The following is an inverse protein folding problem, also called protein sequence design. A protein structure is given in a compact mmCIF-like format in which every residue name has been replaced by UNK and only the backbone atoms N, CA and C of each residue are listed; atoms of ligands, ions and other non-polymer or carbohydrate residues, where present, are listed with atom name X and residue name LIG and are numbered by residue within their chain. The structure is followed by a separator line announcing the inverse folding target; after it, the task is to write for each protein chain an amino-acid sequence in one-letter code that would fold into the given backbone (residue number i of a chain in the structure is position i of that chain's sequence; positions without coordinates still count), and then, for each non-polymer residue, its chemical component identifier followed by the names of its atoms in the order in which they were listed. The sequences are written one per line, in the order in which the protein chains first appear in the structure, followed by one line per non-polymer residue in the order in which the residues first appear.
data_IF_260400949368
#
_entry.id   IF_260400949368
#
_cell.length_a   1.000
_cell.length_b   1.000
_cell.length_c   1.000
_cell.angle_alpha   90.00
_cell.angle_beta   90.00
_cell.angle_gamma   90.00
#
_symmetry.space_group_name_H-M   'P 1'
#
loop_
_entity.id
_entity.type
_entity.pdbx_description
1 polymer ?
#
# COMPACT_ATOMS: atom_id res chain seq x y z
N UNK A 1 53.08 -25.77 -39.76
CA UNK A 1 52.24 -26.76 -39.31
C UNK A 1 52.53 -25.92 -37.79
N UNK A 2 53.40 -25.89 -37.15
CA UNK A 2 53.39 -25.89 -35.30
C UNK A 2 52.36 -24.68 -34.91
N UNK A 3 52.15 -23.40 -35.95
CA UNK A 3 51.89 -22.59 -35.58
C UNK A 3 50.20 -22.41 -35.67
N UNK A 4 49.73 -23.04 -36.50
CA UNK A 4 48.43 -23.50 -37.13
C UNK A 4 48.00 -24.41 -35.63
N UNK A 5 48.53 -25.44 -35.14
CA UNK A 5 48.63 -26.18 -33.74
C UNK A 5 47.79 -25.15 -32.71
N UNK A 6 48.89 -24.14 -32.49
CA UNK A 6 48.98 -23.27 -31.39
C UNK A 6 47.27 -22.60 -31.53
N UNK A 7 47.08 -21.96 -32.70
CA UNK A 7 46.20 -21.00 -33.29
C UNK A 7 44.94 -21.89 -32.33
N UNK A 8 44.90 -22.99 -32.83
CA UNK A 8 43.42 -23.89 -32.55
C UNK A 8 43.77 -24.21 -31.20
N UNK A 9 44.51 -24.37 -30.16
CA UNK A 9 44.14 -24.26 -28.81
C UNK A 9 44.79 -22.91 -28.55
N UNK A 10 44.59 -21.99 -29.00
CA UNK A 10 44.31 -20.67 -28.60
C UNK A 10 42.66 -20.48 -28.90
N UNK A 11 42.41 -20.65 -29.79
CA UNK A 11 40.89 -20.47 -29.63
C UNK A 11 40.12 -21.34 -28.72
N UNK A 12 40.28 -22.90 -29.10
CA UNK A 12 40.04 -23.49 -28.02
C UNK A 12 39.50 -23.21 -26.18
N UNK A 13 40.79 -22.63 -26.05
CA UNK A 13 40.85 -22.04 -24.89
C UNK A 13 40.07 -20.94 -24.28
N UNK A 14 40.18 -19.69 -25.58
CA UNK A 14 39.39 -19.01 -25.56
C UNK A 14 37.73 -19.20 -25.22
N UNK A 15 37.63 -20.37 -26.10
CA UNK A 15 35.44 -20.23 -26.43
C UNK A 15 35.59 -21.28 -24.70
N UNK A 16 36.90 -21.95 -24.18
CA UNK A 16 36.26 -22.60 -22.95
C UNK A 16 36.15 -21.71 -21.67
N UNK A 17 37.12 -19.95 -22.18
CA UNK A 17 37.03 -19.38 -20.65
C UNK A 17 35.78 -18.48 -21.05
N UNK A 18 35.74 -18.56 -21.91
CA UNK A 18 33.89 -17.74 -22.20
C UNK A 18 32.51 -18.68 -21.50
N UNK A 19 33.08 -20.16 -22.11
CA UNK A 19 31.99 -20.75 -21.34
C UNK A 19 32.06 -21.08 -19.98
N UNK A 20 33.08 -20.68 -19.38
CA UNK A 20 33.25 -20.78 -17.40
C UNK A 20 32.71 -19.29 -17.31
N UNK A 21 33.09 -18.29 -17.41
CA UNK A 21 32.52 -16.91 -17.76
C UNK A 21 31.28 -17.05 -17.64
N UNK A 22 30.49 -17.67 -19.19
CA UNK A 22 28.73 -17.62 -18.74
C UNK A 22 28.31 -18.83 -17.78
N UNK A 23 29.32 -19.78 -17.72
CA UNK A 23 28.71 -20.51 -16.40
C UNK A 23 28.35 -20.04 -14.94
N UNK A 24 29.94 -18.88 -14.95
CA UNK A 24 29.41 -18.40 -13.62
C UNK A 24 29.03 -17.13 -13.45
N UNK A 25 28.87 -16.55 -14.21
CA UNK A 25 27.93 -15.27 -14.91
C UNK A 25 26.42 -15.40 -14.96
N UNK A 26 26.23 -16.52 -15.20
CA UNK A 26 24.88 -16.74 -15.56
C UNK A 26 24.21 -17.73 -14.54
N UNK A 27 24.21 -17.73 -13.77
CA UNK A 27 23.70 -17.63 -13.06
C UNK A 27 22.35 -16.95 -12.17
N UNK A 28 21.09 -17.13 -13.69
CA UNK A 28 19.96 -16.65 -13.79
C UNK A 28 19.35 -18.42 -12.51
N UNK A 29 19.09 -18.07 -11.93
CA UNK A 29 18.67 -19.02 -10.86
C UNK A 29 16.87 -19.18 -11.47
N UNK A 30 16.26 -20.10 -11.85
CA UNK A 30 14.81 -19.85 -12.14
C UNK A 30 14.21 -19.78 -11.42
N UNK A 31 13.43 -18.71 -11.49
CA UNK A 31 12.12 -18.80 -10.66
C UNK A 31 11.66 -19.51 -9.55
N UNK A 32 11.96 -19.26 -8.30
CA UNK A 32 11.50 -20.07 -7.57
C UNK A 32 10.04 -20.25 -7.08
N UNK A 33 9.56 -21.15 -7.51
CA UNK A 33 8.51 -21.28 -6.78
C UNK A 33 8.41 -21.66 -5.17
N UNK A 34 7.91 -20.13 -4.50
CA UNK A 34 7.51 -20.04 -3.25
C UNK A 34 7.37 -18.85 -2.45
N UNK A 35 6.06 -18.46 -2.30
CA UNK A 35 5.91 -17.63 -0.81
C UNK A 35 6.24 -16.39 -1.29
N UNK A 36 5.80 -15.87 -1.50
CA UNK A 36 5.78 -13.75 -1.32
C UNK A 36 6.84 -13.34 -2.05
N UNK A 37 6.89 -12.51 -3.25
CA UNK A 37 7.62 -11.71 -3.91
C UNK A 37 7.32 -10.54 -2.74
N UNK A 38 8.54 -9.80 -2.62
CA UNK A 38 8.33 -8.28 -1.74
C UNK A 38 8.54 -7.43 -3.15
N UNK A 39 8.28 -6.21 -3.01
CA UNK A 39 8.71 -5.28 -4.44
C UNK A 39 10.14 -5.38 -3.82
N UNK A 40 11.09 -5.23 -5.51
CA UNK A 40 12.26 -4.74 -5.53
C UNK A 40 12.21 -2.89 -4.69
N UNK A 41 11.54 -2.61 -4.96
CA UNK A 41 11.84 -1.17 -4.42
C UNK A 41 11.22 -0.91 -3.62
N UNK A 42 11.31 -0.32 -2.58
CA UNK A 42 11.13 -0.02 -0.73
C UNK A 42 9.87 0.52 -0.76
N UNK A 43 8.81 0.20 -0.39
CA UNK A 43 7.79 0.71 -0.13
C UNK A 43 7.56 1.88 0.95
N UNK A 44 6.42 2.79 0.06
CA UNK A 44 6.77 3.94 0.84
C UNK A 44 5.65 3.66 2.15
N UNK A 45 6.21 4.15 3.01
CA UNK A 45 6.19 4.51 4.91
C UNK A 45 4.35 5.01 4.67
N UNK A 46 3.56 4.39 5.54
CA UNK A 46 2.18 4.67 5.20
C UNK A 46 1.80 6.43 5.45
N UNK A 47 2.73 6.73 6.35
CA UNK A 47 2.58 8.61 7.01
C UNK A 47 2.85 9.02 5.81
N UNK A 48 3.57 8.62 4.75
CA UNK A 48 4.32 9.78 3.40
C UNK A 48 2.76 9.89 2.51
N UNK A 49 2.30 8.67 2.24
CA UNK A 49 1.03 8.74 1.08
C UNK A 49 0.15 9.79 1.08
N UNK A 50 0.40 10.40 -0.18
CA UNK A 50 -0.76 11.34 -0.03
C UNK A 50 -2.04 11.22 0.37
N UNK A 51 -2.45 12.53 0.89
CA UNK A 51 -4.58 12.06 1.68
C UNK A 51 -4.72 11.80 0.38
N UNK A 52 -6.42 11.36 0.10
CA UNK A 52 -7.59 10.96 -0.71
C UNK A 52 -7.22 10.23 -1.27
N UNK A 53 -7.62 10.02 -3.03
CA UNK A 53 -8.12 9.18 -3.60
C UNK A 53 -9.62 8.33 -3.76
N UNK A 54 -9.66 7.81 -4.78
CA UNK A 54 -10.83 7.29 -5.09
C UNK A 54 -11.13 6.28 -4.14
N UNK A 55 -12.64 6.12 -3.52
CA UNK A 55 -13.06 4.86 -3.16
C UNK A 55 -14.16 4.33 -3.86
N UNK A 56 -14.92 3.16 -3.68
CA UNK A 56 -16.07 2.96 -4.73
C UNK A 56 -17.02 3.08 -3.85
N UNK A 57 -18.11 3.67 -4.06
CA UNK A 57 -19.54 4.00 -3.18
C UNK A 57 -20.01 2.93 -2.27
N UNK A 58 -20.15 1.72 -3.02
CA UNK A 58 -20.36 0.26 -2.54
C UNK A 58 -19.23 -0.12 -0.78
N UNK A 59 -18.26 0.22 -1.30
CA UNK A 59 -17.49 -0.01 -0.41
C UNK A 59 -17.59 0.82 0.88
N UNK A 60 -17.92 2.28 0.71
CA UNK A 60 -18.20 3.24 1.65
C UNK A 60 -19.56 2.56 2.19
N UNK A 61 -20.73 2.39 1.30
CA UNK A 61 -21.69 1.81 2.33
C UNK A 61 -20.92 0.65 3.05
N UNK A 62 -20.38 -0.26 3.03
CA UNK A 62 -20.24 -1.83 3.85
C UNK A 62 -19.29 -1.03 5.27
N UNK A 63 -18.70 0.20 5.08
CA UNK A 63 -17.42 0.55 5.98
C UNK A 63 -18.22 0.94 7.33
N UNK A 64 -16.98 0.93 8.47
CA UNK A 64 -17.81 1.49 10.02
C UNK A 64 -16.87 1.76 10.45
N UNK A 65 -16.89 1.64 11.77
CA UNK A 65 -15.93 2.39 12.86
C UNK A 65 -15.22 1.20 13.10
N UNK A 66 -13.77 1.04 13.26
CA UNK A 66 -13.00 0.23 13.83
C UNK A 66 -13.38 -0.16 15.58
N UNK A 67 -13.52 0.85 15.85
CA UNK A 67 -13.99 1.14 17.53
C UNK A 67 -15.16 0.09 18.08
N UNK A 68 -16.22 1.39 17.64
CA UNK A 68 -18.09 1.00 17.65
C UNK A 68 -18.93 1.04 16.45
N UNK A 69 -18.15 -0.24 15.55
CA UNK A 69 -19.04 -0.46 14.59
C UNK A 69 -20.24 0.31 13.87
N UNK A 70 -20.70 1.88 14.12
CA UNK A 70 -21.15 2.56 14.15
C UNK A 70 -20.89 3.40 12.48
N UNK A 71 -21.86 4.16 11.74
CA UNK A 71 -21.88 4.56 10.34
C UNK A 71 -20.05 5.96 10.55
N UNK A 72 -20.23 5.94 9.00
CA UNK A 72 -18.93 6.73 9.45
C UNK A 72 -19.26 8.03 8.18
N UNK A 73 -18.91 9.15 7.98
CA UNK A 73 -18.92 10.37 7.17
C UNK A 73 -17.91 10.27 6.28
N UNK A 74 -18.13 10.69 5.51
CA UNK A 74 -16.95 11.24 4.36
C UNK A 74 -16.66 12.73 4.55
N UNK A 75 -15.43 12.98 4.59
CA UNK A 75 -15.22 14.72 4.66
C UNK A 75 -14.25 14.74 4.14
N UNK A 76 -13.66 16.35 3.91
CA UNK A 76 -12.89 17.21 3.81
C UNK A 76 -12.41 16.51 2.53
N UNK A 77 -13.34 16.94 1.29
CA UNK A 77 -12.98 16.49 -0.15
C UNK A 77 -12.48 15.16 -0.06
N UNK A 78 -13.31 13.92 0.35
CA UNK A 78 -12.84 12.20 0.54
C UNK A 78 -11.53 12.40 0.92
N UNK A 79 -10.88 12.84 2.03
CA UNK A 79 -9.78 12.91 2.44
C UNK A 79 -9.90 11.65 4.26
N UNK A 80 -11.15 11.99 4.60
CA UNK A 80 -10.91 11.44 5.55
C UNK A 80 -12.48 10.96 5.72
N UNK A 81 -12.76 9.93 6.70
CA UNK A 81 -14.03 9.40 7.12
C UNK A 81 -13.66 9.64 8.77
N UNK A 82 -15.03 9.98 9.18
CA UNK A 82 -15.37 10.87 10.33
C UNK A 82 -16.92 10.08 11.28
N UNK A 83 -15.78 9.75 12.20
CA UNK A 83 -17.03 9.30 13.49
C UNK A 83 -17.55 10.14 14.22
N UNK A 84 -18.73 10.39 14.14
CA UNK A 84 -19.30 11.83 14.40
C UNK A 84 -19.42 11.47 16.13
N UNK A 85 -19.73 10.47 16.96
CA UNK A 85 -19.82 9.78 18.11
C UNK A 85 -18.68 10.64 19.01
N UNK A 86 -17.32 10.04 18.26
CA UNK A 86 -16.01 10.41 19.19
C UNK A 86 -15.12 11.37 18.65
N UNK A 87 -15.62 11.84 17.31
CA UNK A 87 -14.86 12.57 16.62
C UNK A 87 -13.67 11.95 15.79
N UNK A 88 -13.56 10.80 16.18
CA UNK A 88 -11.86 10.14 15.37
C UNK A 88 -12.73 9.97 14.00
N UNK A 89 -10.93 10.49 13.07
CA UNK A 89 -11.23 10.66 11.93
C UNK A 89 -10.01 9.37 11.19
N UNK A 90 -10.87 8.82 10.06
CA UNK A 90 -9.49 8.19 9.69
C UNK A 90 -9.48 8.98 8.67
N UNK A 91 -7.59 8.56 8.31
CA UNK A 91 -7.64 9.40 7.14
C UNK A 91 -7.72 7.82 5.23
N UNK A 92 -7.77 8.87 4.45
CA UNK A 92 -8.03 7.95 3.33
C UNK A 92 -6.30 8.29 2.68
N UNK A 93 -5.52 7.11 1.88
CA UNK A 93 -4.09 7.30 1.79
C UNK A 93 -4.36 6.63 0.46
N UNK A 94 -4.05 7.00 -1.10
CA UNK A 94 -4.09 7.00 -2.07
C UNK A 94 -5.40 5.87 -2.83
N UNK A 95 -6.70 6.27 -1.92
CA UNK A 95 -7.96 5.27 -2.08
C UNK A 95 -8.36 4.29 -0.73
N UNK A 96 -7.27 3.91 -0.27
CA UNK A 96 -7.35 3.40 1.20
C UNK A 96 -7.35 3.96 2.37
N UNK A 97 -8.91 3.91 2.36
CA UNK A 97 -9.02 4.08 4.13
C UNK A 97 -8.19 3.19 5.59
N UNK A 98 -7.45 4.11 5.87
CA UNK A 98 -6.68 3.92 7.39
C UNK A 98 -7.31 3.29 8.53
N UNK A 99 -7.70 2.09 8.33
CA UNK A 99 -9.13 1.44 9.44
C UNK A 99 -8.18 1.31 10.81
N UNK A 100 -7.71 1.71 11.43
CA UNK A 100 -6.92 1.95 12.77
C UNK A 100 -7.43 2.45 13.62
N UNK A 101 -7.88 2.31 14.99
CA UNK A 101 -7.99 2.99 15.61
C UNK A 101 -6.90 4.26 16.18
N UNK A 102 -5.83 3.77 16.27
CA UNK A 102 -4.46 4.75 16.51
C UNK A 102 -4.54 5.95 16.25
N UNK A 103 -5.03 6.11 14.57
CA UNK A 103 -5.02 7.04 13.59
C UNK A 103 -6.30 7.77 13.66
N UNK A 104 -7.57 6.84 14.21
CA UNK A 104 -8.39 7.82 14.31
C UNK A 104 -8.19 8.68 15.35
N UNK A 105 -7.68 8.12 16.69
CA UNK A 105 -7.49 8.77 17.87
C UNK A 105 -6.32 10.04 17.35
N UNK A 106 -5.44 9.91 16.83
CA UNK A 106 -4.09 10.99 16.35
C UNK A 106 -5.23 11.74 15.53
N UNK A 107 -6.18 11.82 14.49
CA UNK A 107 -6.54 12.61 14.10
C UNK A 107 -7.83 13.19 14.88
N UNK A 108 -8.20 12.60 15.97
CA UNK A 108 -9.86 13.33 16.74
C UNK A 108 -9.63 14.57 16.56
N UNK A 109 -10.96 14.71 16.53
CA UNK A 109 -11.55 16.67 16.40
C UNK A 109 -12.73 16.61 17.22
N UNK A 110 -12.42 16.91 18.39
CA UNK A 110 -13.89 17.02 19.56
C UNK A 110 -15.42 17.92 19.46
N UNK A 111 -14.76 18.85 18.35
CA UNK A 111 -15.62 19.96 17.76
C UNK A 111 -16.28 19.07 16.85
N UNK A 112 -16.16 18.12 16.14
CA UNK A 112 -16.85 17.38 15.16
C UNK A 112 -17.91 16.56 15.63
N UNK A 113 -17.78 16.38 17.48
CA UNK A 113 -18.79 15.25 18.35
C UNK A 113 -19.83 15.84 17.90
N UNK A 114 -20.86 14.53 17.48
CA UNK A 114 -22.81 15.24 16.97
C UNK A 114 -23.18 14.93 18.46
N UNK A 115 -23.43 15.54 19.21
CA UNK A 115 -24.58 15.09 20.18
C UNK A 115 -26.09 14.99 20.27
N UNK A 116 -27.10 14.75 19.46
CA UNK A 116 -27.90 13.81 19.44
C UNK A 116 -28.79 15.24 19.55
N UNK A 117 -28.46 16.27 18.84
CA UNK A 117 -29.13 17.80 18.71
C UNK A 117 -30.37 17.66 17.35
N UNK A 118 -31.06 17.09 17.28
CA UNK A 118 -31.88 17.11 16.64
C UNK A 118 -33.45 16.01 16.89
N UNK A 119 -34.60 16.69 17.81
CA UNK A 119 -35.68 16.04 18.25
C UNK A 119 -36.30 17.28 19.10
N UNK A 120 -36.50 18.70 19.05
CA UNK A 120 -37.08 19.67 20.04
C UNK A 120 -37.68 20.51 19.59
N UNK A 121 -37.83 20.93 18.44
CA UNK A 121 -38.33 21.92 17.19
C UNK A 121 -39.73 21.72 16.19
N UNK A 122 -40.14 20.71 16.38
CA UNK A 122 -41.43 20.22 15.64
C UNK A 122 -42.74 20.14 16.35
N UNK A 123 -43.05 20.58 17.75
CA UNK A 123 -44.13 20.19 18.12
C UNK A 123 -44.12 21.84 19.15
N UNK A 124 -44.49 23.05 18.01
CA UNK A 124 -44.97 24.47 18.47
C UNK A 124 -45.27 25.27 17.30
N UNK A 125 -45.91 24.63 16.32
CA UNK A 125 -46.94 25.90 16.06
C UNK A 125 -48.45 25.33 15.37
#
# INVERSE_FOLDING_TARGET
MKKLLKFLFFVGFAAGVVYVIKQVLGGARPEGAGSGVLPETPVTPLEDAPLGGEISPQLLEILVDPEDKGKLQLMDDNRFLLNPRNGYRYPIRNGIPVMLIEEGKKYQDTSLIQNGQEQTEASST
#
